data_IF_555602311239
#
_entry.id   IF_555602311239
#
_cell.length_a   1.000
_cell.length_b   1.000
_cell.length_c   1.000
_cell.angle_alpha   90.00
_cell.angle_beta   90.00
_cell.angle_gamma   90.00
#
_symmetry.space_group_name_H-M   'P 1'
#
loop_
_entity.id
_entity.type
_entity.pdbx_description
1 polymer ?
#
# COMPACT_ATOMS: atom_id res chain seq x y z
N UNK A 1 2.05 6.31 16.68
CA UNK A 1 1.48 5.60 15.48
C UNK A 1 1.72 4.64 15.06
N UNK A 2 0.74 3.63 14.39
CA UNK A 2 0.55 2.15 14.10
C UNK A 2 2.22 2.35 12.61
N UNK A 3 2.76 0.94 12.69
CA UNK A 3 3.79 0.53 11.78
C UNK A 3 3.57 1.56 10.79
N UNK A 4 2.31 0.68 10.06
CA UNK A 4 1.68 0.54 8.68
C UNK A 4 1.35 2.42 8.18
N UNK A 5 1.05 3.04 10.03
CA UNK A 5 0.93 4.71 9.45
C UNK A 5 2.70 5.47 8.78
N UNK A 6 3.30 4.90 9.57
CA UNK A 6 4.68 5.71 9.56
C UNK A 6 4.90 4.92 8.21
N UNK A 7 5.46 3.73 7.74
CA UNK A 7 5.42 3.50 6.28
C UNK A 7 4.81 4.52 5.41
N UNK A 8 3.54 4.16 5.68
CA UNK A 8 2.88 5.46 4.60
C UNK A 8 3.30 7.00 4.72
N UNK A 9 3.82 7.43 5.57
CA UNK A 9 4.41 8.53 5.91
C UNK A 9 5.25 8.81 5.09
N UNK A 10 5.68 7.73 5.33
CA UNK A 10 7.21 7.71 4.45
C UNK A 10 7.48 7.39 2.96
N UNK A 11 6.52 6.71 2.67
CA UNK A 11 6.25 6.50 1.17
C UNK A 11 5.48 7.46 0.41
N UNK A 12 5.23 8.49 0.99
CA UNK A 12 4.42 9.42 0.59
C UNK A 12 5.58 10.72 0.30
N UNK A 13 6.50 10.54 0.57
CA UNK A 13 7.43 11.69 0.86
C UNK A 13 8.42 10.99 -0.41
N UNK A 14 8.34 9.70 -1.10
CA UNK A 14 9.32 9.56 -2.33
C UNK A 14 8.42 10.28 -3.25
N UNK A 15 8.99 11.18 -4.36
CA UNK A 15 8.74 11.54 -5.67
C UNK A 15 9.66 11.04 -6.59
N UNK A 16 9.20 10.35 -7.75
CA UNK A 16 10.03 10.53 -8.86
C UNK A 16 10.60 11.31 -9.92
N UNK A 17 12.03 11.89 -10.18
CA UNK A 17 12.33 12.64 -11.30
C UNK A 17 11.14 12.17 -12.23
N UNK A 18 10.68 11.03 -12.57
CA UNK A 18 10.39 10.79 -14.24
C UNK A 18 8.64 10.94 -13.84
N UNK A 19 8.62 11.36 -15.06
CA UNK A 19 6.54 12.02 -14.73
C UNK A 19 6.18 10.61 -15.08
N UNK A 20 6.53 9.63 -15.50
CA UNK A 20 5.43 8.71 -15.82
C UNK A 20 5.50 8.04 -15.00
N UNK A 21 6.95 7.83 -13.87
CA UNK A 21 6.58 7.13 -12.75
C UNK A 21 5.41 8.14 -11.71
N UNK A 22 5.34 9.25 -11.97
CA UNK A 22 4.27 10.09 -11.28
C UNK A 22 3.49 9.89 -11.20
N UNK A 23 2.98 9.34 -13.09
CA UNK A 23 1.35 9.18 -13.43
C UNK A 23 0.75 7.94 -13.39
N UNK A 24 2.07 7.00 -12.99
CA UNK A 24 1.98 5.20 -12.75
C UNK A 24 1.17 5.61 -11.35
N UNK A 25 1.93 6.06 -9.81
CA UNK A 25 1.58 5.83 -8.88
C UNK A 25 0.24 6.87 -8.58
N UNK A 26 -0.06 7.59 -9.17
CA UNK A 26 -0.99 8.55 -9.06
C UNK A 26 -2.23 7.75 -9.73
N UNK A 27 -2.36 6.62 -10.45
CA UNK A 27 -3.06 6.40 -11.44
C UNK A 27 -3.58 4.82 -10.39
N UNK A 28 -2.50 4.39 -9.48
CA UNK A 28 -2.64 3.47 -8.50
C UNK A 28 -3.09 4.00 -7.36
N UNK A 29 -2.75 4.74 -6.77
CA UNK A 29 -3.28 5.64 -5.87
C UNK A 29 -5.21 5.87 -6.22
N UNK A 30 -5.39 6.58 -7.55
CA UNK A 30 -6.69 6.36 -7.55
C UNK A 30 -7.41 5.40 -7.62
N UNK A 31 -6.71 4.39 -8.32
CA UNK A 31 -7.71 2.79 -8.58
C UNK A 31 -8.00 2.41 -7.36
N UNK A 32 -7.31 2.54 -6.16
CA UNK A 32 -7.13 2.39 -4.74
C UNK A 32 -8.14 2.85 -3.72
N UNK A 33 -7.77 3.80 -3.71
CA UNK A 33 -8.47 5.13 -2.44
C UNK A 33 -9.19 5.54 -3.61
N UNK A 34 -10.08 6.39 -5.15
CA UNK A 34 -10.18 7.00 -5.58
C UNK A 34 -12.00 6.87 -5.31
N UNK A 35 -12.63 7.68 -5.73
CA UNK A 35 -14.24 7.67 -6.19
C UNK A 35 -14.20 8.41 -7.04
N UNK A 36 -14.89 8.25 -8.33
CA UNK A 36 -15.50 8.84 -9.52
C UNK A 36 -16.93 9.29 -9.36
N UNK A 37 -17.45 10.23 -9.40
CA UNK A 37 -19.00 10.67 -8.94
C UNK A 37 -19.64 11.92 -10.45
N UNK A 38 -20.68 10.66 -10.95
CA UNK A 38 -21.37 11.87 -12.00
C UNK A 38 -21.63 12.69 -11.62
N UNK A 39 -21.65 13.60 -11.93
CA UNK A 39 -22.69 15.12 -11.52
C UNK A 39 -23.18 16.04 -12.87
N UNK A 40 -24.33 15.73 -12.74
CA UNK A 40 -25.61 16.30 -13.92
C UNK A 40 -24.82 15.67 -15.11
N UNK A 41 -25.21 15.98 -16.35
CA UNK A 41 -25.25 15.38 -17.84
C UNK A 41 -23.87 15.64 -18.36
N UNK A 42 -23.21 13.85 -18.04
CA UNK A 42 -21.43 13.85 -18.57
C UNK A 42 -20.38 14.55 -17.52
N UNK A 43 -21.19 14.78 -16.82
CA UNK A 43 -19.80 15.72 -16.21
C UNK A 43 -18.96 14.74 -15.04
N UNK A 44 -18.00 14.48 -15.25
CA UNK A 44 -16.91 13.49 -14.06
C UNK A 44 -16.08 14.18 -12.74
N UNK A 45 -16.30 14.01 -11.52
CA UNK A 45 -15.61 14.62 -10.81
C UNK A 45 -15.07 13.29 -9.84
N UNK A 46 -13.59 13.67 -9.91
CA UNK A 46 -12.35 12.57 -9.21
C UNK A 46 -12.49 12.91 -7.53
N UNK A 47 -13.12 12.25 -6.61
CA UNK A 47 -12.84 12.58 -5.23
C UNK A 47 -11.49 11.80 -4.73
N UNK A 48 -10.29 12.07 -4.31
CA UNK A 48 -9.88 11.05 -2.99
C UNK A 48 -9.58 11.45 -1.87
N UNK A 49 -9.89 10.92 -0.98
CA UNK A 49 -10.65 10.62 0.62
C UNK A 49 -9.41 10.04 1.26
N UNK A 50 -8.86 10.80 2.25
CA UNK A 50 -7.79 10.31 2.98
C UNK A 50 -7.43 10.35 4.42
N UNK A 51 -7.18 9.51 5.22
CA UNK A 51 -7.24 10.07 7.23
C UNK A 51 -5.52 10.61 7.31
N UNK A 52 -4.74 10.25 5.93
CA UNK A 52 -3.11 10.87 5.94
C UNK A 52 -2.97 12.04 5.19
N UNK A 53 -2.44 13.13 6.07
CA UNK A 53 -1.80 14.24 5.95
C UNK A 53 -0.89 14.46 4.33
N UNK A 54 0.37 13.38 5.07
CA UNK A 54 1.15 13.31 4.06
C UNK A 54 0.54 12.43 2.25
N UNK A 55 -0.16 11.62 2.33
CA UNK A 55 -1.22 10.94 0.96
C UNK A 55 -1.86 12.30 0.26
N UNK A 56 -2.53 12.70 1.10
CA UNK A 56 -2.98 14.37 0.66
C UNK A 56 -2.06 15.41 -0.37
N UNK A 57 -0.93 16.14 0.43
CA UNK A 57 -0.16 16.42 0.15
C UNK A 57 0.81 16.13 -1.19
N UNK A 58 0.90 14.44 -0.98
CA UNK A 58 1.61 14.12 -2.16
C UNK A 58 0.52 14.12 -3.62
N UNK A 59 -0.65 13.78 -3.29
CA UNK A 59 -1.70 13.64 -4.41
C UNK A 59 -1.75 14.89 -4.98
N UNK A 60 -1.57 16.43 -4.10
CA UNK A 60 -1.86 17.65 -4.67
C UNK A 60 -0.23 17.90 -5.28
N UNK A 61 0.71 17.62 -4.97
CA UNK A 61 2.10 17.45 -5.93
C UNK A 61 2.21 17.15 -6.99
N UNK A 62 1.74 15.81 -7.15
CA UNK A 62 1.30 14.56 -8.01
C UNK A 62 0.69 15.62 -9.24
N UNK A 63 -0.74 16.07 -9.01
CA UNK A 63 -1.73 17.00 -9.83
C UNK A 63 -1.20 18.24 -10.15
N UNK A 64 -0.59 18.92 -9.02
CA UNK A 64 0.12 20.02 -10.07
C UNK A 64 1.49 20.00 -11.14
N UNK A 65 2.05 19.32 -10.78
CA UNK A 65 3.44 18.89 -11.23
C UNK A 65 3.23 18.38 -12.21
N UNK A 66 2.20 17.45 -12.26
CA UNK A 66 2.32 16.33 -13.46
C UNK A 66 0.76 16.83 -15.17
N UNK A 67 0.09 17.29 -14.40
CA UNK A 67 -0.93 17.81 -14.70
C UNK A 67 -1.62 19.66 -14.82
N UNK A 68 -0.54 20.32 -14.40
CA UNK A 68 -0.82 22.18 -13.85
C UNK A 68 -2.51 22.01 -13.40
N UNK A 69 -3.19 20.90 -12.26
CA UNK A 69 -4.29 20.98 -11.71
C UNK A 69 -4.07 21.53 -10.34
N UNK A 70 -4.40 22.57 -10.06
CA UNK A 70 -4.67 23.27 -8.74
C UNK A 70 -5.74 22.77 -8.02
N UNK A 71 -5.90 21.76 -7.39
CA UNK A 71 -7.08 21.42 -6.79
C UNK A 71 -6.93 21.82 -4.91
N UNK A 72 -8.05 21.93 -4.47
CA UNK A 72 -8.06 22.23 -2.40
C UNK A 72 -8.68 21.48 -2.14
N UNK A 73 -7.73 21.16 -0.89
CA UNK A 73 -7.35 20.32 -0.24
C UNK A 73 -8.63 20.25 1.31
N UNK A 74 -9.84 19.64 1.38
CA UNK A 74 -10.67 20.10 2.51
C UNK A 74 -10.45 19.24 3.44
N UNK A 75 -10.63 19.87 4.71
CA UNK A 75 -10.56 18.74 6.10
C UNK A 75 -11.86 18.81 6.78
N UNK A 76 -12.31 17.59 6.90
CA UNK A 76 -13.45 17.23 7.22
C UNK A 76 -13.14 16.69 8.75
N UNK A 77 -13.46 17.33 9.81
CA UNK A 77 -13.39 17.23 11.46
C UNK A 77 -14.15 16.18 11.47
N UNK A 78 -14.27 15.12 11.23
CA UNK A 78 -15.67 14.06 12.07
C UNK A 78 -15.20 13.99 13.44
N UNK A 79 -16.21 14.54 14.64
CA UNK A 79 -16.96 14.79 15.40
C UNK A 79 -17.23 13.63 16.58
N UNK A 80 -17.58 12.51 15.84
CA UNK A 80 -18.39 11.41 16.15
C UNK A 80 -17.98 10.03 16.97
N UNK A 81 -16.92 9.83 16.47
CA UNK A 81 -16.16 8.19 16.85
C UNK A 81 -14.23 8.51 17.20
N UNK A 82 -14.06 9.08 15.96
CA UNK A 82 -12.36 9.22 16.14
C UNK A 82 -11.81 10.45 15.63
N UNK A 83 -11.32 11.01 16.55
CA UNK A 83 -10.70 12.62 16.11
C UNK A 83 -9.37 13.05 15.07
N UNK A 84 -9.93 11.61 14.13
CA UNK A 84 -9.08 11.64 12.78
C UNK A 84 -9.53 12.61 11.85
N UNK A 85 -8.93 13.76 11.28
CA UNK A 85 -9.14 14.37 10.18
C UNK A 85 -9.29 13.68 8.90
N UNK A 86 -10.36 13.54 8.07
CA UNK A 86 -9.94 13.20 6.91
C UNK A 86 -9.74 14.29 5.57
N UNK A 87 -9.39 14.22 4.77
CA UNK A 87 -8.68 14.95 4.01
C UNK A 87 -9.07 14.58 2.82
N UNK A 88 -9.92 15.74 1.93
CA UNK A 88 -10.64 15.41 0.81
C UNK A 88 -9.83 16.49 -0.29
N UNK A 89 -9.63 15.73 -1.64
CA UNK A 89 -8.87 16.53 -2.55
C UNK A 89 -10.14 15.80 -3.75
N UNK A 90 -10.91 17.02 -4.38
CA UNK A 90 -11.74 17.30 -5.51
C UNK A 90 -11.12 17.58 -6.99
N UNK A 91 -11.10 16.63 -7.74
CA UNK A 91 -10.69 17.46 -9.49
C UNK A 91 -12.10 17.71 -9.73
N UNK A 92 -12.98 18.52 -10.36
CA UNK A 92 -13.83 19.18 -10.91
C UNK A 92 -13.95 18.49 -12.51
N UNK A 93 -14.70 18.75 -13.34
CA UNK A 93 -14.99 19.13 -14.73
C UNK A 93 -13.87 19.90 -15.22
N UNK A 94 -14.70 21.23 -14.89
CA UNK A 94 -13.95 22.32 -14.85
C UNK A 94 -12.33 22.83 -14.61
N UNK A 95 -11.44 21.57 -13.78
CA UNK A 95 -10.30 21.48 -13.88
C UNK A 95 -9.56 20.45 -14.62
N UNK A 96 -10.46 19.56 -15.55
CA UNK A 96 -10.41 18.75 -16.59
C UNK A 96 -9.75 17.34 -15.91
N UNK A 97 -10.81 17.02 -14.65
CA UNK A 97 -10.92 15.53 -14.26
C UNK A 97 -11.44 14.27 -15.28
N UNK A 98 -11.94 14.69 -16.37
CA UNK A 98 -12.08 13.47 -17.27
C UNK A 98 -10.69 13.06 -18.26
N UNK A 99 -9.85 14.85 -18.89
CA UNK A 99 -8.86 14.46 -19.39
C UNK A 99 -7.64 13.87 -18.22
N UNK A 100 -7.58 14.52 -16.97
CA UNK A 100 -6.80 13.18 -16.21
C UNK A 100 -7.36 11.58 -15.92
N UNK A 101 -8.05 11.55 -15.79
CA UNK A 101 -8.62 10.10 -15.82
C UNK A 101 -8.28 9.13 -16.94
N UNK A 102 -8.27 9.83 -18.23
CA UNK A 102 -8.15 9.29 -19.46
C UNK A 102 -6.31 8.80 -19.36
N UNK A 103 -5.67 10.11 -18.91
CA UNK A 103 -4.36 9.61 -18.62
C UNK A 103 -3.50 9.08 -18.02
N UNK A 104 -4.86 8.09 -16.92
CA UNK A 104 -4.12 7.81 -15.56
C UNK A 104 -4.65 6.41 -16.23
N UNK A 105 -5.12 6.19 -17.32
CA UNK A 105 -5.87 4.90 -17.85
C UNK A 105 -7.09 4.17 -16.73
N UNK A 106 -7.99 5.23 -16.66
CA UNK A 106 -8.94 4.96 -15.82
C UNK A 106 -10.19 4.66 -16.62
N UNK A 107 -10.01 6.15 -17.56
CA UNK A 107 -11.53 6.06 -18.15
C UNK A 107 -10.55 5.66 -19.80
N UNK A 108 -12.08 5.01 -20.67
CA UNK A 108 -11.73 4.76 -22.04
C UNK A 108 -12.47 5.50 -22.82
N UNK A 109 -11.73 6.10 -24.13
CA UNK A 109 -12.61 6.74 -25.03
C UNK A 109 -13.47 6.30 -26.22
N UNK A 110 -14.45 5.67 -25.47
CA UNK A 110 -15.76 5.13 -25.97
C UNK A 110 -16.89 5.99 -26.16
N UNK A 111 -17.87 5.74 -26.91
CA UNK A 111 -19.40 6.21 -26.60
C UNK A 111 -19.60 5.80 -25.06
N UNK A 112 -19.33 6.64 -24.00
CA UNK A 112 -19.93 6.66 -22.66
C UNK A 112 -18.76 6.65 -21.70
N UNK A 113 -19.14 6.50 -20.60
CA UNK A 113 -18.23 6.77 -19.50
C UNK A 113 -17.86 5.18 -19.35
N UNK A 114 -16.56 4.43 -19.94
CA UNK A 114 -16.20 3.39 -19.18
C UNK A 114 -15.37 2.99 -18.68
N UNK A 115 -15.25 2.82 -17.52
CA UNK A 115 -14.11 2.40 -16.48
C UNK A 115 -12.90 1.87 -16.41
N UNK A 116 -11.93 1.38 -16.88
CA UNK A 116 -10.81 0.13 -17.21
C UNK A 116 -10.15 0.13 -15.59
N UNK A 117 -10.80 -1.25 -15.76
CA UNK A 117 -10.67 -1.67 -13.70
C UNK A 117 -8.85 -2.45 -13.81
N UNK A 118 -8.70 -2.79 -14.58
CA UNK A 118 -7.40 -3.32 -15.07
C UNK A 118 -6.12 -2.54 -15.16
N UNK A 119 -4.96 -2.68 -15.03
CA UNK A 119 -3.81 -1.75 -15.05
C UNK A 119 -3.82 -1.87 -16.23
N UNK A 120 -3.29 -0.79 -17.09
CA UNK A 120 -2.99 -0.37 -18.47
C UNK A 120 -1.50 -0.81 -18.37
N UNK A 121 -0.85 -1.39 -19.60
CA UNK A 121 0.38 -1.55 -19.63
C UNK A 121 0.82 -0.63 -20.37
N UNK A 122 0.76 0.48 -20.77
CA UNK A 122 1.40 1.86 -21.11
C UNK A 122 2.14 2.53 -19.75
N UNK A 123 0.95 2.24 -18.37
CA UNK A 123 1.52 2.92 -16.91
C UNK A 123 2.72 2.12 -16.72
N UNK A 124 3.15 0.87 -17.24
CA UNK A 124 3.82 0.32 -16.48
C UNK A 124 4.89 -0.70 -17.25
N UNK A 125 5.25 0.10 -18.13
CA UNK A 125 6.40 -0.09 -19.34
C UNK A 125 7.62 -0.34 -18.74
N UNK A 126 8.08 0.30 -18.16
CA UNK A 126 9.50 0.74 -17.30
C UNK A 126 9.37 0.45 -15.93
N UNK A 127 9.89 -0.41 -15.13
CA UNK A 127 10.69 -0.90 -13.90
C UNK A 127 10.47 -0.28 -12.49
N UNK A 128 10.81 1.42 -12.92
CA UNK A 128 10.70 2.43 -11.98
C UNK A 128 9.14 3.00 -12.29
N UNK A 129 8.64 2.49 -12.97
CA UNK A 129 7.02 2.76 -13.14
C UNK A 129 6.09 1.62 -12.90
N UNK A 130 6.55 0.66 -12.36
CA UNK A 130 6.25 -0.90 -11.81
C UNK A 130 5.98 -0.59 -10.11
N UNK A 131 7.35 -0.05 -9.95
CA UNK A 131 7.52 0.12 -8.76
C UNK A 131 6.48 1.41 -8.13
N UNK A 132 6.72 2.42 -8.67
CA UNK A 132 5.85 3.68 -8.50
C UNK A 132 4.46 3.15 -8.34
N UNK A 133 3.97 2.60 -9.10
CA UNK A 133 2.55 1.90 -9.54
C UNK A 133 2.27 1.10 -7.96
N UNK A 134 3.11 0.37 -7.62
CA UNK A 134 2.75 -0.39 -6.52
C UNK A 134 3.10 0.36 -5.54
N UNK A 135 3.69 1.46 -4.87
CA UNK A 135 4.11 2.43 -4.11
C UNK A 135 2.52 2.99 -4.30
N UNK A 136 1.89 3.46 -4.96
CA UNK A 136 0.33 3.91 -5.07
C UNK A 136 -0.65 3.11 -4.56
N UNK A 137 -0.82 1.87 -5.14
CA UNK A 137 -1.79 1.09 -4.44
C UNK A 137 -1.19 1.06 -3.23
N UNK A 138 -0.01 0.53 -2.36
CA UNK A 138 0.06 0.75 -1.61
C UNK A 138 -0.44 2.21 -0.11
N UNK A 139 -0.15 2.97 -1.02
CA UNK A 139 -1.20 4.31 -0.08
C UNK A 139 -2.12 4.41 -0.07
N UNK A 140 -2.78 3.92 -1.17
CA UNK A 140 -4.32 4.18 -1.42
C UNK A 140 -4.62 2.83 -1.16
N UNK A 141 -4.74 1.78 -0.55
CA UNK A 141 -5.36 0.80 0.07
C UNK A 141 -4.78 -0.55 0.39
N UNK A 142 -3.10 0.10 0.57
CA UNK A 142 -2.40 -1.01 1.51
C UNK A 142 -2.24 -0.73 2.95
N UNK A 143 -2.25 -1.81 3.92
CA UNK A 143 -1.65 -2.08 5.12
C UNK A 143 -0.40 -2.87 4.92
N UNK A 144 0.07 -2.77 6.46
CA UNK A 144 1.38 -3.83 7.04
C UNK A 144 1.23 -3.75 8.48
N UNK A 145 1.24 -5.15 8.21
CA UNK A 145 1.14 -5.37 9.97
C UNK A 145 1.91 -5.14 10.66
N UNK A 146 2.24 -4.48 12.18
CA UNK A 146 3.36 -4.36 12.91
C UNK A 146 3.84 -6.05 13.30
N UNK A 147 5.11 -5.99 12.68
CA UNK A 147 6.34 -6.63 12.57
C UNK A 147 6.86 -7.47 14.28
N UNK A 148 6.40 -6.79 15.45
CA UNK A 148 6.58 -7.34 16.32
C UNK A 148 5.50 -8.80 16.50
N UNK A 149 4.33 -8.55 15.71
CA UNK A 149 3.08 -9.27 15.86
C UNK A 149 3.25 -10.45 14.61
N UNK A 150 3.05 -9.96 13.60
CA UNK A 150 2.70 -10.89 12.47
C UNK A 150 3.80 -10.16 11.45
N UNK A 151 3.92 -10.78 10.23
CA UNK A 151 4.46 -10.71 8.98
C UNK A 151 3.31 -10.67 7.88
N UNK A 152 3.16 -9.46 7.32
CA UNK A 152 1.58 -9.13 6.99
C UNK A 152 1.19 -8.06 5.88
N UNK A 153 1.34 -7.99 4.48
CA UNK A 153 1.56 -6.91 3.89
C UNK A 153 0.42 -6.74 3.00
N UNK A 154 -0.88 -6.46 2.76
CA UNK A 154 -1.99 -6.20 1.93
C UNK A 154 -2.46 -5.03 1.28
N UNK A 155 -3.15 -5.51 0.27
CA UNK A 155 -4.05 -4.25 -0.27
C UNK A 155 -4.95 -4.83 -0.87
N UNK A 156 -5.85 -3.52 -0.30
CA UNK A 156 -7.40 -4.21 -0.16
C UNK A 156 -8.29 -3.04 -1.54
N UNK A 157 -8.77 -3.59 -2.13
CA UNK A 157 -9.51 -2.94 -3.29
C UNK A 157 -11.14 -3.89 -3.43
N UNK A 158 -11.99 -3.50 -3.88
CA UNK A 158 -13.59 -3.28 -4.14
C UNK A 158 -13.63 -3.88 -5.76
N UNK A 159 -12.45 -4.17 -6.45
CA UNK A 159 -12.43 -4.46 -7.66
C UNK A 159 -11.95 -5.45 -8.07
N UNK A 160 -11.92 -6.87 -8.43
CA UNK A 160 -11.61 -8.12 -8.71
C UNK A 160 -10.38 -7.67 -10.11
N UNK A 161 -10.92 -7.32 -11.24
CA UNK A 161 -10.19 -7.08 -12.10
C UNK A 161 -8.54 -6.13 -11.80
N UNK A 162 -9.11 -5.61 -10.93
CA UNK A 162 -7.62 -4.75 -10.37
C UNK A 162 -6.88 -5.48 -9.35
N UNK A 163 -7.39 -6.27 -8.78
CA UNK A 163 -6.92 -7.35 -7.75
C UNK A 163 -6.06 -8.34 -8.49
N UNK A 164 -6.03 -9.00 -9.29
CA UNK A 164 -5.43 -9.41 -10.55
C UNK A 164 -4.32 -9.14 -11.16
N UNK A 165 -4.68 -7.78 -11.92
CA UNK A 165 -4.28 -6.66 -12.88
C UNK A 165 -2.35 -7.16 -11.73
N UNK A 166 -2.87 -6.49 -10.46
CA UNK A 166 -1.94 -6.03 -9.49
C UNK A 166 -1.03 -7.38 -8.90
N UNK A 167 -1.99 -8.53 -8.69
CA UNK A 167 -0.85 -9.65 -8.83
C UNK A 167 -0.19 -9.97 -9.39
N UNK A 168 -0.28 -9.91 -10.44
CA UNK A 168 0.62 -10.14 -11.96
C UNK A 168 1.46 -8.77 -11.87
N UNK A 169 1.35 -7.56 -11.75
CA UNK A 169 2.05 -6.79 -11.18
C UNK A 169 3.35 -7.28 -10.72
N UNK A 170 2.67 -7.31 -9.13
CA UNK A 170 3.38 -8.24 -8.33
C UNK A 170 4.76 -9.04 -8.34
N UNK A 171 3.81 -10.46 -9.25
CA UNK A 171 4.51 -11.44 -9.60
C UNK A 171 5.83 -10.48 -10.60
N UNK A 172 5.18 -9.94 -11.57
CA UNK A 172 6.35 -9.71 -12.72
C UNK A 172 7.73 -9.07 -12.34
N UNK A 173 7.86 -8.53 -10.68
CA UNK A 173 9.16 -7.83 -10.40
C UNK A 173 9.36 -9.32 -9.12
N UNK A 174 9.08 -10.71 -9.51
CA UNK A 174 9.78 -11.59 -8.46
C UNK A 174 8.99 -11.85 -7.40
N UNK A 175 8.21 -11.29 -6.75
CA UNK A 175 6.90 -11.24 -5.92
C UNK A 175 5.56 -12.56 -5.80
N UNK A 176 5.62 -13.12 -4.69
CA UNK A 176 4.33 -13.97 -4.68
C UNK A 176 3.52 -13.30 -3.61
N UNK A 177 2.42 -13.28 -4.00
CA UNK A 177 1.26 -12.46 -3.64
C UNK A 177 -0.09 -13.69 -3.73
N UNK A 178 -0.74 -13.91 -2.83
CA UNK A 178 -1.91 -14.58 -2.74
C UNK A 178 -3.08 -13.36 -2.55
N UNK A 179 -4.50 -14.01 -3.50
CA UNK A 179 -5.68 -12.72 -3.28
C UNK A 179 -6.48 -13.66 -2.25
N UNK A 180 -7.52 -12.96 -1.57
CA UNK A 180 -8.42 -13.90 -0.98
C UNK A 180 -9.64 -12.45 -1.33
N UNK A 181 -10.80 -13.51 -1.20
CA UNK A 181 -12.08 -12.49 -1.09
C UNK A 181 -12.75 -12.50 0.36
N UNK A 182 -12.85 -10.77 0.74
CA UNK A 182 -13.49 -10.47 2.15
C UNK A 182 -14.36 -9.78 1.80
N UNK A 183 -15.51 -10.39 1.80
CA UNK A 183 -16.66 -9.49 2.10
C UNK A 183 -17.13 -8.92 0.47
N UNK A 184 -17.00 -7.56 0.72
CA UNK A 184 -16.82 -6.65 -1.06
C UNK A 184 -15.89 -6.70 -1.51
N UNK A 185 -14.82 -7.06 -0.71
CA UNK A 185 -13.15 -6.86 -1.14
C UNK A 185 -12.44 -7.43 -1.05
N UNK A 186 -11.74 -7.47 -2.40
CA UNK A 186 -10.27 -8.24 -2.31
C UNK A 186 -9.13 -8.07 -2.22
N UNK A 187 -8.59 -9.02 -1.80
CA UNK A 187 -7.41 -8.48 -0.89
C UNK A 187 -5.95 -9.48 -1.73
N UNK A 188 -5.07 -8.38 -2.33
CA UNK A 188 -3.68 -9.26 -2.35
C UNK A 188 -2.82 -9.07 -1.34
N UNK A 189 -2.34 -10.54 -1.08
CA UNK A 189 -1.40 -10.15 0.20
C UNK A 189 -0.05 -10.84 0.34
N UNK A 190 0.86 -10.49 0.52
CA UNK A 190 2.41 -11.23 1.03
C UNK A 190 2.25 -11.37 2.62
N UNK A 191 2.69 -12.64 3.20
CA UNK A 191 3.17 -12.92 4.67
C UNK A 191 4.24 -13.57 4.77
N UNK A 192 5.64 -13.52 3.85
CA UNK A 192 6.53 -13.89 4.06
C UNK A 192 7.95 -12.41 3.92
N UNK A 193 8.00 -12.83 5.23
CA UNK A 193 8.86 -11.36 5.78
C UNK A 193 9.84 -11.08 4.82
N UNK A 194 11.17 -11.68 4.02
CA UNK A 194 11.99 -11.24 3.28
C UNK A 194 10.99 -11.08 1.94
N UNK A 195 10.06 -11.52 1.46
CA UNK A 195 9.45 -10.99 0.38
C UNK A 195 8.92 -9.28 0.96
N UNK A 196 8.06 -8.92 1.43
CA UNK A 196 7.75 -7.90 2.41
C UNK A 196 8.88 -6.91 2.38
N UNK A 197 10.15 -7.29 3.15
CA UNK A 197 11.22 -6.53 3.23
C UNK A 197 11.69 -6.14 1.79
N UNK A 198 11.78 -6.80 0.74
CA UNK A 198 12.60 -6.90 -0.86
C UNK A 198 11.54 -5.77 -1.15
N UNK A 199 9.84 -5.92 -1.49
CA UNK A 199 9.09 -5.35 -1.56
C UNK A 199 9.28 -3.59 -1.46
N UNK A 200 9.34 -3.69 0.30
CA UNK A 200 9.39 -2.27 0.93
C UNK A 200 10.98 -1.42 0.23
N UNK A 201 11.85 -2.15 -0.25
CA UNK A 201 12.97 -1.83 -0.59
C UNK A 201 12.62 -0.79 -1.51
N UNK A 202 11.98 -1.74 -2.68
CA UNK A 202 11.67 -1.43 -4.08
C UNK A 202 11.34 -0.25 -4.38
N UNK A 203 10.05 -0.25 -3.47
CA UNK A 203 8.95 0.94 -3.20
C UNK A 203 9.22 2.29 -2.66
N UNK A 204 10.86 1.84 -1.88
CA UNK A 204 11.24 3.19 -1.40
C UNK A 204 10.99 3.77 -0.33
N UNK A 205 10.48 2.65 0.89
CA UNK A 205 9.90 2.20 2.54
C UNK A 205 11.58 1.50 3.27
N UNK A 206 12.31 2.25 2.67
CA UNK A 206 13.66 1.97 3.80
C UNK A 206 13.70 2.01 5.44
N UNK A 207 13.37 2.88 5.68
CA UNK A 207 12.97 3.42 6.89
C UNK A 207 12.55 2.01 7.71
N UNK A 208 11.05 1.82 6.99
CA UNK A 208 10.15 0.64 7.33
C UNK A 208 10.91 -0.53 6.94
N UNK A 209 11.70 -0.96 6.38
CA UNK A 209 12.95 -1.93 6.08
C UNK A 209 13.54 -2.59 7.36
N UNK A 210 14.28 -1.28 7.58
CA UNK A 210 14.80 -0.93 8.71
C UNK A 210 14.60 -1.74 10.07
N UNK A 211 13.29 -1.23 10.51
CA UNK A 211 12.99 -1.73 11.30
C UNK A 211 11.83 -2.95 11.23
N UNK A 212 11.65 -3.18 10.45
CA UNK A 212 10.73 -4.90 10.11
C UNK A 212 12.40 -5.87 10.36
N UNK A 213 13.56 -5.40 9.55
CA UNK A 213 14.84 -6.49 9.82
C UNK A 213 15.61 -6.44 11.24
N UNK A 214 15.40 -5.01 12.21
CA UNK A 214 15.72 -5.12 13.42
C UNK A 214 14.66 -5.63 14.33
N UNK A 215 13.61 -6.10 13.91
CA UNK A 215 12.64 -6.50 14.72
C UNK A 215 12.63 -8.22 14.26
N UNK A 216 12.96 -8.53 13.17
CA UNK A 216 13.52 -9.95 12.92
C UNK A 216 14.63 -10.65 13.37
N UNK A 217 16.03 -9.69 13.77
CA UNK A 217 16.86 -9.77 14.37
C UNK A 217 16.43 -10.37 15.77
N UNK A 218 15.76 -9.10 16.46
CA UNK A 218 15.91 -9.34 17.84
C UNK A 218 14.67 -10.73 17.93
N UNK A 219 13.61 -11.03 17.79
CA UNK A 219 13.01 -12.10 17.20
C UNK A 219 13.74 -13.47 17.27
N UNK A 220 14.79 -13.69 16.16
CA UNK A 220 16.05 -14.69 16.31
C UNK A 220 16.58 -14.88 18.01
N UNK A 221 16.94 -13.90 18.13
CA UNK A 221 18.10 -13.71 19.31
C UNK A 221 17.18 -14.05 20.60
N UNK A 222 15.66 -14.03 20.59
CA UNK A 222 15.16 -14.59 21.56
C UNK A 222 15.02 -15.60 21.49
N UNK A 223 14.82 -16.31 20.26
CA UNK A 223 13.84 -17.81 19.98
C UNK A 223 15.47 -18.54 20.24
N UNK A 224 16.54 -18.25 20.06
CA UNK A 224 17.35 -18.52 20.40
C UNK A 224 17.98 -19.13 21.60
N UNK A 225 17.89 -17.77 22.94
CA UNK A 225 18.07 -18.36 23.81
C UNK A 225 16.83 -19.27 24.76
N UNK A 226 15.75 -18.71 24.16
CA UNK A 226 14.97 -19.97 24.43
C UNK A 226 14.94 -21.12 24.21
N UNK A 227 15.73 -21.81 23.04
CA UNK A 227 15.88 -22.85 22.74
C UNK A 227 17.22 -23.26 23.96
N UNK A 228 18.19 -22.91 23.65
CA UNK A 228 19.23 -22.64 24.71
C UNK A 228 18.85 -23.35 26.11
N UNK A 229 17.78 -22.11 26.79
CA UNK A 229 17.02 -22.15 28.01
C UNK A 229 16.64 -23.73 28.21
N UNK A 230 15.98 -23.80 27.42
CA UNK A 230 14.71 -25.09 26.97
C UNK A 230 15.45 -26.43 27.41
N UNK A 231 16.59 -25.93 26.65
CA UNK A 231 17.37 -27.32 26.51
C UNK A 231 18.28 -27.90 27.56
N UNK A 232 18.69 -26.43 28.54
CA UNK A 232 19.61 -26.76 29.21
C UNK A 232 18.40 -27.35 30.63
N UNK A 233 17.58 -26.52 30.62
CA UNK A 233 16.45 -27.00 31.70
C UNK A 233 15.81 -28.91 31.49
N UNK A 234 16.13 -29.31 30.31
CA UNK A 234 15.59 -30.35 30.38
C UNK A 234 16.63 -31.20 30.63
N UNK A 235 17.98 -31.06 29.89
CA UNK A 235 19.11 -31.66 30.46
C UNK A 235 19.49 -31.99 32.13
N UNK A 236 19.13 -30.78 32.84
CA UNK A 236 19.37 -30.84 34.14
C UNK A 236 18.07 -31.38 34.87
N UNK A 237 16.66 -31.61 34.39
CA UNK A 237 16.08 -32.19 35.19
C UNK A 237 16.08 -33.86 34.61
N UNK A 238 17.13 -34.34 34.09
CA UNK A 238 17.32 -35.38 33.20
C UNK A 238 18.54 -36.10 34.34
N UNK A 239 19.40 -35.54 34.57
CA UNK A 239 20.33 -35.97 35.31
C UNK A 239 20.21 -35.56 36.74
N UNK A 240 19.02 -34.66 37.13
CA UNK A 240 18.13 -34.87 38.84
C UNK A 240 17.65 -36.23 38.49
N UNK A 241 16.83 -36.34 38.04
CA UNK A 241 16.05 -37.42 37.87
C UNK A 241 16.80 -38.84 37.67
N UNK A 242 17.86 -38.86 37.05
CA UNK A 242 19.22 -40.15 36.85
C UNK A 242 19.55 -40.20 38.34
N UNK A 243 20.14 -39.17 39.11
CA UNK A 243 20.47 -38.96 40.18
C UNK A 243 19.95 -39.33 41.15
N UNK A 244 18.09 -39.51 41.25
CA UNK A 244 17.34 -39.70 42.49
C UNK A 244 17.29 -41.12 42.12
N UNK A 245 17.55 -41.71 40.53
CA UNK A 245 17.04 -43.21 40.76
C UNK A 245 18.28 -43.88 41.09
N UNK A 246 18.94 -42.95 41.01
CA UNK A 246 20.71 -43.84 41.88
C UNK A 246 20.37 -44.56 43.75
N UNK A 247 20.10 -43.85 44.33
CA UNK A 247 20.18 -43.44 45.33
C UNK A 247 18.90 -44.25 46.03
#
# INVERSE_FOLDING_TARGET
MSFSTETKNELARVISGNECCNIAELSALVKSGGSIQIVGYKKLHLKITTELNSIARKVFKLLKKNFNINTTISVNKNQMLKRNNSYVLMVTSEMGSEMLLKKLGILEDKEGFFTINKISENLIKHEGCKRAFIRGAFLGGGSISDPEKNYHMEFVTNNEEFADSLKELIKSLGFNSKIVARKNNHVVYIKESEQISDLLSIIGGHHALLSLQNTKIVKEMRNNVNRIVNCETANLSKTVNAAVRQV
#
